data_IF_020566727663
#
_entry.id   IF_020566727663
#
_cell.length_a   1.000
_cell.length_b   1.000
_cell.length_c   1.000
_cell.angle_alpha   90.00
_cell.angle_beta   90.00
_cell.angle_gamma   90.00
#
_symmetry.space_group_name_H-M   'P 1'
#
loop_
_entity.id
_entity.type
_entity.pdbx_description
1 polymer ?
#
# COMPACT_ATOMS: atom_id res chain seq x y z
N UNK A 1 -9.13 -21.53 -2.19
CA UNK A 1 -10.23 -22.34 -2.81
C UNK A 1 -10.11 -22.67 -3.91
N UNK A 2 -10.45 -24.10 -4.20
CA UNK A 2 -9.99 -25.33 -5.14
C UNK A 2 -10.99 -24.92 -6.14
N UNK A 3 -9.98 -25.20 -7.92
CA UNK A 3 -10.32 -24.86 -8.96
C UNK A 3 -11.43 -25.23 -9.52
N UNK A 4 -12.65 -25.24 -8.94
CA UNK A 4 -13.93 -25.82 -9.68
C UNK A 4 -15.01 -25.08 -9.21
N UNK A 5 -15.18 -23.74 -8.99
CA UNK A 5 -16.28 -22.70 -8.93
C UNK A 5 -16.22 -21.91 -9.92
N UNK A 6 -17.34 -22.54 -11.08
CA UNK A 6 -17.85 -22.32 -11.99
C UNK A 6 -18.62 -21.01 -11.93
N UNK A 7 -18.04 -19.90 -11.22
CA UNK A 7 -18.39 -18.53 -10.78
C UNK A 7 -17.22 -17.30 -11.18
N UNK A 8 -16.34 -17.81 -12.04
CA UNK A 8 -15.56 -16.35 -13.03
C UNK A 8 -15.55 -16.98 -14.19
N UNK A 9 -16.23 -15.98 -14.93
CA UNK A 9 -15.56 -16.00 -16.43
C UNK A 9 -14.19 -16.79 -16.83
N UNK A 10 -14.16 -17.91 -17.09
CA UNK A 10 -12.54 -18.27 -17.44
C UNK A 10 -11.84 -18.04 -19.01
N UNK A 11 -11.46 -16.68 -18.61
CA UNK A 11 -10.89 -15.79 -19.44
C UNK A 11 -9.35 -17.28 -19.64
N UNK A 12 -8.89 -17.26 -21.13
CA UNK A 12 -7.85 -17.82 -21.31
C UNK A 12 -6.85 -17.59 -20.85
N UNK A 13 -6.01 -18.48 -19.59
CA UNK A 13 -4.54 -18.47 -18.65
C UNK A 13 -3.44 -19.15 -20.02
N UNK A 14 -1.92 -18.30 -19.82
CA UNK A 14 -0.89 -19.20 -20.31
C UNK A 14 -0.38 -19.58 -18.92
N UNK A 15 0.33 -20.74 -19.18
CA UNK A 15 1.42 -21.26 -18.61
C UNK A 15 2.47 -21.06 -18.36
N UNK A 16 3.15 -20.90 -16.84
CA UNK A 16 4.64 -20.38 -16.83
C UNK A 16 5.43 -20.47 -18.12
N UNK A 17 5.56 -21.47 -18.25
CA UNK A 17 6.52 -21.45 -19.36
C UNK A 17 6.15 -21.09 -21.09
N UNK A 18 4.91 -20.81 -21.01
CA UNK A 18 4.19 -19.83 -22.55
C UNK A 18 4.54 -19.25 -22.28
N UNK A 19 4.40 -18.34 -20.88
CA UNK A 19 4.83 -16.75 -20.80
C UNK A 19 6.44 -16.51 -20.66
N UNK A 20 6.87 -17.35 -20.07
CA UNK A 20 8.32 -17.19 -20.40
C UNK A 20 9.07 -17.40 -21.74
N UNK A 21 8.31 -17.67 -22.50
CA UNK A 21 8.71 -18.12 -24.44
C UNK A 21 7.88 -16.96 -25.19
N UNK A 22 7.28 -16.24 -24.95
CA UNK A 22 7.30 -14.93 -25.45
C UNK A 22 8.35 -14.04 -25.57
N UNK A 23 8.11 -13.75 -27.19
CA UNK A 23 9.63 -13.14 -27.85
C UNK A 23 9.59 -11.33 -26.96
N UNK A 24 9.77 -11.18 -25.78
CA UNK A 24 10.18 -9.99 -25.79
C UNK A 24 10.96 -9.53 -25.58
N UNK A 25 12.32 -10.28 -25.26
CA UNK A 25 13.40 -9.77 -25.68
C UNK A 25 13.73 -9.48 -27.08
N UNK A 26 13.15 -9.86 -28.25
CA UNK A 26 13.60 -9.70 -29.59
C UNK A 26 12.63 -8.05 -30.00
N UNK A 27 11.60 -7.76 -29.15
CA UNK A 27 10.90 -6.52 -30.00
C UNK A 27 11.33 -5.55 -28.74
N UNK A 28 11.54 -5.48 -27.28
CA UNK A 28 12.33 -4.65 -26.54
C UNK A 28 13.59 -4.22 -26.96
N UNK A 29 13.66 -3.07 -26.58
CA UNK A 29 15.13 -1.98 -26.86
C UNK A 29 16.41 -2.37 -25.80
N UNK A 30 17.30 -2.21 -26.39
CA UNK A 30 18.49 -2.81 -25.88
C UNK A 30 18.89 -2.09 -24.19
N UNK A 31 18.11 -0.59 -24.16
CA UNK A 31 17.82 -0.68 -22.93
C UNK A 31 16.74 0.12 -22.81
N UNK A 32 16.24 -1.10 -21.86
CA UNK A 32 14.40 -0.51 -21.46
C UNK A 32 13.68 -1.07 -20.09
N UNK A 33 12.76 -0.52 -19.61
CA UNK A 33 12.06 -0.96 -18.38
C UNK A 33 10.89 -2.12 -18.34
N UNK A 34 11.34 -2.63 -17.77
CA UNK A 34 9.73 -3.32 -17.44
C UNK A 34 9.15 -3.12 -15.90
N UNK A 35 7.79 -3.18 -16.16
CA UNK A 35 6.65 -3.05 -15.16
C UNK A 35 5.59 -4.37 -15.20
N UNK A 36 6.14 -5.81 -14.68
CA UNK A 36 5.06 -6.64 -14.54
C UNK A 36 4.68 -6.86 -13.46
N UNK A 37 3.10 -7.07 -13.34
CA UNK A 37 2.38 -7.14 -12.51
C UNK A 37 2.34 -8.70 -12.31
N UNK A 38 1.95 -8.78 -10.65
CA UNK A 38 2.90 -10.59 -10.44
C UNK A 38 1.65 -10.29 -8.94
N UNK A 39 1.15 -11.16 -9.00
CA UNK A 39 -0.05 -11.60 -7.58
C UNK A 39 0.96 -12.06 -6.52
N UNK A 40 0.64 -12.03 -5.45
CA UNK A 40 2.05 -11.56 -4.14
C UNK A 40 2.29 -13.50 -4.25
N UNK A 41 1.33 -14.60 -4.30
CA UNK A 41 2.09 -16.20 -4.47
C UNK A 41 2.69 -16.64 -5.61
N UNK A 42 2.89 -15.64 -6.40
CA UNK A 42 3.21 -16.03 -7.85
C UNK A 42 4.95 -15.37 -8.05
N UNK A 43 5.02 -14.77 -6.94
CA UNK A 43 6.05 -13.36 -6.34
C UNK A 43 8.03 -14.44 -7.16
N UNK A 44 8.30 -15.76 -7.30
CA UNK A 44 9.00 -16.15 -7.74
C UNK A 44 9.04 -16.62 -9.38
N UNK A 45 7.90 -16.86 -9.55
CA UNK A 45 7.51 -17.00 -10.71
C UNK A 45 7.62 -16.10 -12.02
N UNK A 46 6.85 -14.74 -10.74
CA UNK A 46 7.08 -13.64 -11.59
C UNK A 46 8.60 -12.87 -11.91
N UNK A 47 9.80 -13.10 -10.97
CA UNK A 47 11.03 -13.29 -11.32
C UNK A 47 11.55 -13.92 -11.94
N UNK A 48 11.03 -15.37 -12.50
CA UNK A 48 11.83 -15.88 -13.68
C UNK A 48 11.38 -15.51 -14.80
N UNK A 49 10.11 -15.31 -15.01
CA UNK A 49 9.59 -14.50 -16.25
C UNK A 49 10.03 -13.02 -16.55
N UNK A 50 10.47 -12.63 -15.82
CA UNK A 50 11.67 -11.19 -15.90
C UNK A 50 12.60 -11.34 -16.59
N UNK A 51 13.41 -12.83 -16.12
CA UNK A 51 14.95 -12.97 -16.35
C UNK A 51 15.05 -13.61 -17.68
N UNK A 52 13.83 -14.72 -18.13
CA UNK A 52 13.40 -15.23 -19.39
C UNK A 52 13.28 -14.13 -20.40
N UNK A 53 12.57 -12.85 -19.83
CA UNK A 53 12.59 -11.67 -20.99
C UNK A 53 13.83 -10.70 -20.99
N UNK A 54 14.70 -10.85 -20.40
CA UNK A 54 16.16 -10.41 -20.51
C UNK A 54 16.40 -9.63 -19.46
N UNK A 55 15.63 -9.48 -18.22
CA UNK A 55 15.17 -7.88 -17.48
C UNK A 55 15.89 -8.78 -15.87
N UNK A 56 16.73 -7.59 -15.73
CA UNK A 56 17.08 -7.64 -14.37
C UNK A 56 16.04 -6.80 -13.04
N UNK A 57 15.49 -8.04 -12.15
CA UNK A 57 15.10 -7.51 -11.33
C UNK A 57 15.40 -6.20 -10.32
N UNK A 58 15.13 -5.28 -9.96
CA UNK A 58 15.40 -3.80 -9.31
C UNK A 58 15.25 -3.55 -8.55
N UNK A 59 13.56 -3.04 -8.13
CA UNK A 59 13.16 -3.09 -7.32
C UNK A 59 11.30 -3.34 -7.09
N UNK A 60 10.42 -3.15 -6.89
CA UNK A 60 8.75 -3.27 -6.98
C UNK A 60 8.17 -2.01 -6.13
N UNK A 61 6.87 -1.83 -7.05
CA UNK A 61 6.32 -0.76 -6.88
C UNK A 61 4.43 -1.78 -6.27
N UNK A 62 4.33 -1.62 -4.75
CA UNK A 62 2.79 -2.26 -4.01
C UNK A 62 1.59 -1.39 -4.55
N UNK A 63 0.74 -2.34 -4.95
CA UNK A 63 -0.70 -1.67 -4.89
C UNK A 63 -1.40 -2.03 -4.05
N UNK A 64 -1.62 -0.86 -2.80
CA UNK A 64 -2.72 -1.34 -1.72
C UNK A 64 -3.94 -0.75 -2.07
N UNK A 65 -4.81 -1.97 -1.83
CA UNK A 65 -5.67 -1.88 -1.83
C UNK A 65 -6.82 -1.25 -1.06
N UNK A 66 -7.23 -0.41 -1.01
CA UNK A 66 -7.85 0.83 -0.17
C UNK A 66 -9.55 0.68 -0.19
N UNK A 67 -10.12 0.32 1.04
CA UNK A 67 -11.76 0.70 1.60
C UNK A 67 -11.74 2.64 1.19
N UNK A 68 -12.86 3.15 1.56
CA UNK A 68 -13.22 4.17 1.63
C UNK A 68 -12.69 4.94 2.58
N UNK A 69 -12.57 4.43 3.80
CA UNK A 69 -12.05 4.74 5.21
C UNK A 69 -10.69 4.77 5.42
N UNK A 70 -9.89 4.37 3.95
CA UNK A 70 -8.38 4.39 3.86
C UNK A 70 -8.04 2.84 4.43
N UNK A 71 -8.89 2.52 4.94
CA UNK A 71 -8.03 0.95 5.67
C UNK A 71 -7.81 0.24 4.08
N UNK A 72 -7.44 -1.14 4.80
CA UNK A 72 -6.78 -2.16 4.06
C UNK A 72 -8.04 -3.03 3.36
N UNK A 73 -8.64 -3.20 1.95
CA UNK A 73 -9.74 -3.86 1.51
C UNK A 73 -9.67 -5.66 1.49
N UNK A 74 -10.42 -5.94 3.03
CA UNK A 74 -10.02 -7.36 2.90
C UNK A 74 -10.68 -8.23 2.80
N UNK A 75 -11.70 -7.84 1.23
CA UNK A 75 -11.93 -8.26 0.20
C UNK A 75 -11.33 -9.32 -0.24
N UNK A 76 -9.93 -9.38 -0.54
CA UNK A 76 -8.99 -10.07 -1.11
C UNK A 76 -8.96 -11.89 -0.70
N UNK A 77 -9.32 -12.52 -1.83
CA UNK A 77 -8.71 -13.96 -2.13
C UNK A 77 -7.15 -14.38 -1.51
N UNK A 78 -6.98 -15.07 -0.53
CA UNK A 78 -5.91 -15.75 -0.40
C UNK A 78 -5.97 -16.94 0.82
N UNK A 79 -4.80 -17.80 0.84
CA UNK A 79 -5.49 -19.19 1.78
C UNK A 79 -4.26 -19.15 3.01
N UNK A 80 -3.13 -18.06 3.37
CA UNK A 80 -2.64 -17.24 4.33
C UNK A 80 -2.94 -16.05 4.86
N UNK A 81 -3.16 -15.27 4.05
CA UNK A 81 -3.54 -14.14 4.51
C UNK A 81 -4.47 -13.57 3.35
N UNK A 82 -5.32 -12.34 3.91
CA UNK A 82 -6.18 -12.01 2.99
C UNK A 82 -5.16 -11.04 1.92
N UNK A 83 -5.04 -10.99 0.67
CA UNK A 83 -4.91 -10.27 -0.40
C UNK A 83 -5.21 -8.92 -0.44
N UNK A 84 -4.76 -7.75 0.21
CA UNK A 84 -5.06 -6.56 -0.01
C UNK A 84 -4.18 -5.85 -0.41
N UNK A 85 -3.31 -6.40 -1.37
CA UNK A 85 -1.80 -5.75 -1.96
C UNK A 85 -1.80 -6.71 -3.42
N UNK A 86 -1.05 -6.38 -4.50
CA UNK A 86 -0.54 -6.95 -5.63
C UNK A 86 0.87 -5.95 -5.50
N UNK A 87 1.36 -6.30 -6.82
CA UNK A 87 3.05 -6.10 -6.69
C UNK A 87 3.10 -5.64 -8.23
N UNK A 88 3.88 -4.68 -8.67
CA UNK A 88 4.47 -4.47 -10.07
C UNK A 88 5.82 -4.95 -9.60
N UNK A 89 6.44 -5.73 -10.29
CA UNK A 89 7.92 -5.63 -10.47
C UNK A 89 8.60 -4.81 -11.35
N UNK A 90 9.33 -4.24 -10.83
CA UNK A 90 10.52 -3.19 -12.04
C UNK A 90 11.89 -4.20 -12.57
N UNK A 91 11.82 -3.87 -13.12
CA UNK A 91 13.00 -4.79 -14.16
C UNK A 91 13.89 -3.60 -14.90
N UNK A 92 15.12 -3.51 -15.17
CA UNK A 92 15.89 -3.24 -16.12
C UNK A 92 16.57 -3.98 -17.00
N UNK A 93 16.33 -3.87 -18.25
CA UNK A 93 17.18 -4.58 -19.04
C UNK A 93 18.31 -3.10 -19.84
N UNK A 94 19.86 -4.25 -19.71
CA UNK A 94 20.78 -2.86 -19.99
C UNK A 94 21.10 -2.14 -18.67
N UNK A 95 21.46 -0.82 -19.45
CA UNK A 95 21.82 -0.33 -18.24
C UNK A 95 21.21 1.45 -18.25
N UNK A 96 19.89 1.43 -17.63
CA UNK A 96 19.45 2.58 -17.67
C UNK A 96 18.61 2.75 -16.02
N UNK A 97 18.42 4.35 -15.88
CA UNK A 97 17.76 4.81 -14.50
C UNK A 97 16.66 5.29 -15.03
N UNK A 98 16.00 5.43 -13.77
CA UNK A 98 14.61 6.47 -14.19
C UNK A 98 14.91 7.75 -14.39
N UNK A 99 13.94 8.37 -14.46
CA UNK A 99 13.82 9.28 -15.17
C UNK A 99 13.81 10.75 -13.78
N UNK A 100 13.66 11.69 -13.88
CA UNK A 100 13.97 12.32 -12.72
C UNK A 100 12.54 12.59 -11.75
N UNK A 101 11.34 12.02 -12.06
CA UNK A 101 10.25 11.56 -11.59
C UNK A 101 10.34 10.42 -10.33
N UNK A 102 11.15 9.49 -11.30
CA UNK A 102 11.05 8.41 -10.40
C UNK A 102 12.17 8.29 -9.63
N UNK A 103 13.49 8.97 -9.61
CA UNK A 103 13.89 9.03 -8.23
C UNK A 103 13.23 9.72 -6.95
N UNK A 104 12.32 10.17 -7.26
CA UNK A 104 11.11 10.98 -6.08
C UNK A 104 9.48 10.30 -6.12
N UNK A 105 9.48 9.38 -6.71
CA UNK A 105 8.46 8.48 -6.47
C UNK A 105 8.82 7.06 -5.50
N UNK A 106 7.22 7.70 -4.81
CA UNK A 106 7.15 6.52 -4.06
C UNK A 106 7.02 4.74 -4.21
N UNK A 107 7.79 4.20 -3.58
CA UNK A 107 7.13 2.97 -4.60
C UNK A 107 5.73 2.00 -4.19
N UNK A 108 4.30 2.67 -3.82
CA UNK A 108 3.51 2.56 -3.46
C UNK A 108 2.43 3.35 -4.48
N UNK A 109 1.28 2.59 -4.97
CA UNK A 109 -0.18 3.09 -5.28
C UNK A 109 -1.12 2.68 -4.44
N UNK A 110 -1.90 3.69 -4.26
CA UNK A 110 -3.31 3.56 -3.01
C UNK A 110 -4.59 3.42 -3.92
N UNK A 111 -5.27 2.93 -3.95
CA UNK A 111 -6.43 3.05 -4.97
C UNK A 111 -7.74 2.43 -4.25
N UNK A 112 -8.96 2.75 -4.60
CA UNK A 112 -10.12 1.73 -3.97
C UNK A 112 -10.28 0.75 -5.11
N UNK A 113 -10.11 -0.69 -5.08
CA UNK A 113 -10.69 -1.45 -6.08
C UNK A 113 -11.62 -1.54 -6.45
N UNK A 114 -11.42 -1.14 -7.86
CA UNK A 114 -12.38 -1.85 -9.38
C UNK A 114 -12.93 -2.87 -9.60
N UNK A 115 -13.41 -2.97 -10.53
CA UNK A 115 -13.97 -4.23 -11.22
C UNK A 115 -12.67 -5.39 -11.50
N UNK A 116 -13.06 -6.38 -11.05
CA UNK A 116 -12.70 -7.98 -10.83
C UNK A 116 -10.95 -7.95 -12.27
N UNK A 117 -9.84 -7.68 -11.87
CA UNK A 117 -8.47 -7.89 -12.13
C UNK A 117 -8.26 -6.57 -12.75
N UNK A 118 -9.37 -5.82 -13.29
CA UNK A 118 -8.97 -4.07 -12.98
C UNK A 118 -7.68 -3.69 -12.23
N UNK A 119 -6.46 -3.05 -13.12
CA UNK A 119 -5.23 -2.72 -12.61
C UNK A 119 -5.95 -0.94 -12.42
N UNK A 120 -5.04 -0.38 -11.50
CA UNK A 120 -5.53 1.18 -11.13
C UNK A 120 -4.53 2.01 -12.03
N UNK A 121 -5.72 2.53 -12.96
CA UNK A 121 -5.28 3.77 -14.11
C UNK A 121 -4.24 4.22 -13.65
N UNK A 122 -3.77 5.08 -12.44
CA UNK A 122 -2.90 5.89 -11.32
C UNK A 122 -1.44 5.00 -12.36
N UNK A 123 -1.60 4.04 -12.63
CA UNK A 123 0.16 3.08 -12.88
C UNK A 123 0.44 4.03 -14.24
N UNK A 124 -0.50 4.67 -15.03
CA UNK A 124 0.20 4.87 -16.25
C UNK A 124 1.05 6.44 -16.22
N UNK A 125 -0.08 7.39 -15.71
CA UNK A 125 1.29 8.17 -15.25
C UNK A 125 1.96 8.12 -14.50
N UNK A 126 2.44 7.29 -13.58
CA UNK A 126 3.66 6.95 -12.74
C UNK A 126 4.38 6.46 -14.04
N UNK A 127 4.10 4.83 -14.70
CA UNK A 127 4.84 4.74 -15.56
C UNK A 127 5.78 5.99 -16.93
N UNK A 128 4.87 6.53 -17.15
CA UNK A 128 5.16 7.55 -18.14
C UNK A 128 6.15 8.77 -17.79
N UNK A 129 5.79 9.30 -16.56
CA UNK A 129 6.67 9.97 -16.09
C UNK A 129 8.35 9.58 -15.44
N UNK A 130 8.22 8.00 -14.60
CA UNK A 130 9.31 7.61 -14.30
C UNK A 130 9.69 6.99 -16.25
N UNK A 131 9.88 6.78 -17.16
CA UNK A 131 10.10 6.24 -17.51
C UNK A 131 9.79 6.69 -19.20
N UNK A 132 11.31 6.56 -20.35
CA UNK A 132 10.77 7.23 -21.53
C UNK A 132 9.75 6.08 -22.38
N UNK A 133 9.22 6.94 -23.22
CA UNK A 133 8.68 5.76 -24.28
C UNK A 133 9.78 5.32 -25.31
N UNK A 134 9.39 4.72 -26.52
CA UNK A 134 8.26 4.03 -26.48
C UNK A 134 7.56 3.22 -26.10
N UNK A 135 6.16 3.46 -25.78
CA UNK A 135 5.70 2.40 -24.14
C UNK A 135 4.79 1.20 -25.37
N UNK A 136 5.12 -0.33 -24.77
CA UNK A 136 4.16 -1.17 -25.30
C UNK A 136 3.71 -2.01 -23.62
N UNK A 137 2.10 -2.08 -23.61
CA UNK A 137 1.15 -2.96 -22.68
C UNK A 137 0.85 -3.83 -23.54
N UNK A 138 1.27 -5.38 -22.52
CA UNK A 138 0.75 -6.72 -23.20
C UNK A 138 0.00 -7.13 -22.64
N UNK A 139 -0.76 -7.93 -23.05
CA UNK A 139 -2.12 -8.76 -22.20
C UNK A 139 -3.28 -7.21 -22.13
N UNK A 140 -3.05 -6.26 -22.63
CA UNK A 140 -4.28 -5.47 -22.53
C UNK A 140 -5.58 -5.33 -23.08
N UNK A 141 -6.16 -5.42 -22.13
CA UNK A 141 -8.19 -5.03 -22.62
C UNK A 141 -8.77 -3.81 -23.46
N UNK A 142 -7.95 -2.65 -23.44
CA UNK A 142 -8.58 -1.65 -23.60
C UNK A 142 -6.91 -0.75 -24.30
N UNK A 143 -7.00 0.06 -25.73
CA UNK A 143 -6.08 0.62 -26.31
C UNK A 143 -6.21 1.68 -24.87
N UNK A 144 -4.62 2.26 -25.33
CA UNK A 144 -4.46 3.50 -24.87
C UNK A 144 -3.89 4.25 -25.61
N UNK A 145 -3.95 5.58 -26.16
CA UNK A 145 -3.42 6.51 -26.55
C UNK A 145 -2.13 6.40 -26.03
N UNK A 146 -1.20 6.67 -26.74
CA UNK A 146 0.49 6.55 -26.51
C UNK A 146 1.26 5.57 -26.47
N UNK A 147 0.30 4.24 -26.49
CA UNK A 147 0.50 2.69 -26.30
C UNK A 147 0.81 2.14 -27.41
N UNK A 148 1.42 1.11 -27.49
CA UNK A 148 1.64 0.00 -28.18
C UNK A 148 0.65 -0.82 -27.68
N UNK A 149 -0.98 -1.51 -27.54
CA UNK A 149 -1.10 -2.68 -27.17
C UNK A 149 -0.94 -4.10 -28.11
N UNK A 150 -1.27 -4.89 -27.18
CA UNK A 150 -1.15 -6.45 -27.64
C UNK A 150 -2.08 -7.06 -26.61
N UNK A 151 -3.11 -7.84 -27.07
CA UNK A 151 -4.03 -8.76 -25.97
C UNK A 151 -4.94 -8.79 -26.73
N UNK A 152 -5.52 -9.90 -26.09
CA UNK A 152 -6.74 -10.65 -27.29
C UNK A 152 -8.03 -10.18 -26.91
N UNK A 153 -8.41 -8.98 -26.19
CA UNK A 153 -9.44 -7.67 -26.28
C UNK A 153 -8.99 -6.27 -26.36
N UNK A 154 -7.36 -5.95 -27.55
CA UNK A 154 -7.04 -4.57 -27.35
C UNK A 154 -7.06 -4.03 -29.05
N UNK A 155 -8.55 -5.06 -29.68
CA UNK A 155 -8.48 -4.64 -31.02
C UNK A 155 -9.79 -2.81 -30.52
N UNK A 156 -9.63 -2.29 -31.53
CA UNK A 156 -11.22 -1.25 -31.48
C UNK A 156 -12.20 -1.82 -31.26
N UNK A 157 -12.48 -2.78 -32.70
CA UNK A 157 -13.69 -3.26 -32.68
C UNK A 157 -14.43 -4.70 -31.93
N UNK A 158 -13.53 -4.61 -30.51
CA UNK A 158 -13.63 -5.56 -29.94
C UNK A 158 -14.23 -4.62 -28.55
N UNK A 159 -15.70 -5.79 -27.84
CA UNK A 159 -16.08 -4.92 -26.67
C UNK A 159 -15.59 -6.19 -25.81
N UNK A 160 -14.96 -5.53 -24.58
CA UNK A 160 -13.93 -6.24 -23.54
C UNK A 160 -14.85 -6.64 -22.71
N UNK A 161 -14.87 -8.02 -21.90
CA UNK A 161 -15.47 -8.53 -21.26
C UNK A 161 -15.24 -8.18 -19.45
N UNK A 162 -16.24 -6.82 -19.41
CA UNK A 162 -16.26 -6.41 -17.88
C UNK A 162 -17.44 -5.61 -17.67
N UNK A 163 -18.63 -5.95 -17.44
CA UNK A 163 -20.08 -5.65 -16.92
C UNK A 163 -19.51 -4.62 -15.62
N UNK A 164 -19.61 -3.29 -15.77
CA UNK A 164 -19.47 -2.39 -14.51
C UNK A 164 -20.66 -2.52 -13.77
N UNK A 165 -20.45 -3.13 -12.77
CA UNK A 165 -21.68 -3.23 -11.98
C UNK A 165 -21.29 -1.55 -10.89
N UNK A 166 -22.53 -1.54 -10.40
CA UNK A 166 -22.63 0.01 -9.23
C UNK A 166 -22.08 0.11 -8.21
N UNK A 167 -21.45 -1.06 -7.71
CA UNK A 167 -20.64 -1.56 -6.90
C UNK A 167 -19.39 -1.11 -6.39
N UNK A 168 -18.70 -1.06 -7.65
CA UNK A 168 -17.17 -1.56 -8.20
C UNK A 168 -16.35 0.15 -9.14
N UNK A 169 -17.10 1.03 -9.11
CA UNK A 169 -16.62 2.19 -9.86
C UNK A 169 -15.30 2.81 -9.78
N UNK A 170 -14.61 2.52 -9.02
CA UNK A 170 -13.69 3.26 -8.04
C UNK A 170 -14.15 4.44 -7.41
N UNK A 171 -13.44 5.56 -6.68
CA UNK A 171 -13.55 6.30 -6.71
C UNK A 171 -12.33 7.22 -5.26
N UNK A 172 -12.84 8.15 -4.41
CA UNK A 172 -11.58 8.88 -3.59
C UNK A 172 -11.59 7.94 -2.59
N UNK A 173 -10.00 8.05 -2.06
CA UNK A 173 -10.17 6.92 -0.60
C UNK A 173 -10.57 8.42 0.06
N UNK A 174 -11.27 8.49 1.04
CA UNK A 174 -11.69 9.52 1.98
C UNK A 174 -10.33 9.81 2.21
N UNK A 175 -9.74 10.96 2.18
CA UNK A 175 -8.67 11.26 2.90
C UNK A 175 -8.12 11.27 4.16
N UNK A 176 -7.71 10.57 4.82
CA UNK A 176 -7.87 10.80 6.16
C UNK A 176 -7.92 12.12 6.48
N UNK A 177 -9.26 12.24 7.29
CA UNK A 177 -9.91 13.79 7.66
C UNK A 177 -8.84 14.46 7.53
N UNK A 178 -8.82 15.43 7.20
CA UNK A 178 -7.59 16.79 6.66
C UNK A 178 -8.29 17.33 7.45
N UNK A 179 -8.17 17.29 9.00
CA UNK A 179 -9.00 18.01 10.08
C UNK A 179 -8.65 19.84 9.62
N UNK A 180 -8.88 20.86 9.19
CA UNK A 180 -8.56 22.00 8.78
C UNK A 180 -8.14 22.87 10.23
N UNK A 181 -7.04 23.22 10.36
CA UNK A 181 -6.88 24.10 12.00
C UNK A 181 -8.15 24.33 12.58
N UNK A 182 -8.23 23.68 13.45
CA UNK A 182 -9.27 23.46 14.81
C UNK A 182 -10.86 23.32 14.51
N UNK A 183 -10.45 22.16 13.01
CA UNK A 183 -11.69 21.48 12.62
C UNK A 183 -12.35 20.14 13.70
N UNK A 184 -13.21 19.58 14.17
CA UNK A 184 -13.88 19.15 14.73
C UNK A 184 -14.28 17.69 14.51
N UNK A 185 -13.52 16.82 14.65
CA UNK A 185 -13.91 15.07 13.98
C UNK A 185 -14.88 15.13 14.60
N UNK A 186 -15.49 14.45 13.45
CA UNK A 186 -16.96 13.62 13.21
C UNK A 186 -16.72 12.71 14.40
N UNK A 187 -18.32 12.91 14.66
CA UNK A 187 -18.59 12.03 15.88
C UNK A 187 -18.23 10.25 15.76
N UNK A 188 -18.16 9.77 13.93
CA UNK A 188 -17.74 8.41 13.78
C UNK A 188 -15.92 8.61 13.82
N UNK A 189 -15.49 9.80 13.93
CA UNK A 189 -14.19 9.89 13.88
C UNK A 189 -13.67 10.26 15.51
N UNK A 190 -14.10 10.45 15.99
CA UNK A 190 -13.97 10.41 17.62
C UNK A 190 -14.04 9.26 18.29
N UNK A 191 -15.38 8.50 17.81
CA UNK A 191 -15.32 6.62 18.00
C UNK A 191 -14.17 6.52 17.69
N UNK A 192 -13.99 6.26 16.42
CA UNK A 192 -12.10 5.42 16.20
C UNK A 192 -11.13 6.01 16.68
N UNK A 193 -10.82 6.86 16.82
CA UNK A 193 -10.06 7.54 17.82
C UNK A 193 -9.71 7.14 18.94
N UNK A 194 -11.54 6.92 19.54
CA UNK A 194 -11.50 6.09 20.79
C UNK A 194 -11.40 4.85 21.16
N UNK A 195 -11.70 4.01 20.06
CA UNK A 195 -11.54 2.29 20.09
C UNK A 195 -10.13 2.62 20.43
N UNK A 196 -9.00 2.77 19.41
CA UNK A 196 -7.75 2.48 19.36
C UNK A 196 -7.07 3.08 20.55
N UNK A 197 -7.32 4.38 21.56
CA UNK A 197 -6.53 4.71 21.91
C UNK A 197 -7.41 3.59 23.63
N UNK A 198 -8.44 2.81 23.65
CA UNK A 198 -8.63 2.26 24.58
C UNK A 198 -8.30 1.03 24.33
N UNK A 199 -7.89 0.15 23.16
CA UNK A 199 -7.30 -0.90 22.45
C UNK A 199 -5.62 -1.04 23.16
N UNK A 200 -5.06 -0.08 23.15
CA UNK A 200 -3.76 0.23 23.54
C UNK A 200 -3.50 0.67 25.13
N UNK A 201 -4.73 0.76 25.45
CA UNK A 201 -4.80 1.20 27.34
C UNK A 201 -4.90 -0.15 27.71
N UNK A 202 -5.87 -1.33 27.23
CA UNK A 202 -6.17 -2.34 27.55
C UNK A 202 -5.15 -3.63 27.40
N UNK A 203 -4.18 -3.20 26.57
CA UNK A 203 -2.62 -3.48 26.44
C UNK A 203 -1.50 -3.35 27.24
N UNK A 204 -1.82 -2.14 28.05
CA UNK A 204 -1.63 -2.04 29.24
C UNK A 204 -0.95 -0.51 29.25
N UNK A 205 -0.37 0.20 28.25
CA UNK A 205 -0.29 1.68 28.06
C UNK A 205 -1.19 2.43 29.58
N UNK A 206 -0.55 3.36 30.54
CA UNK A 206 -1.42 4.01 31.23
C UNK A 206 -2.00 5.59 30.37
N UNK A 207 -2.51 6.43 31.13
CA UNK A 207 -2.94 7.54 30.35
C UNK A 207 -2.54 8.24 29.98
N UNK A 208 -0.88 8.66 31.45
CA UNK A 208 0.33 9.30 31.11
C UNK A 208 1.30 9.13 29.82
N UNK A 209 1.21 7.15 29.29
CA UNK A 209 1.73 7.19 28.33
C UNK A 209 1.07 7.24 26.63
N UNK A 210 -0.49 7.17 26.93
CA UNK A 210 -0.90 7.31 25.90
C UNK A 210 -1.11 9.02 25.31
N UNK A 211 -1.03 9.89 26.36
CA UNK A 211 -1.02 11.49 26.64
C UNK A 211 -0.25 11.72 25.62
N UNK A 212 1.51 11.53 26.36
CA UNK A 212 2.64 11.43 25.76
C UNK A 212 2.53 11.26 23.66
N UNK A 213 2.50 9.83 23.72
CA UNK A 213 2.58 8.99 22.61
C UNK A 213 1.91 10.00 21.55
N UNK A 214 0.41 10.13 21.41
CA UNK A 214 -0.65 11.17 21.11
C UNK A 214 -0.61 12.40 20.81
N UNK A 215 0.30 13.38 21.39
CA UNK A 215 -0.13 14.39 21.56
C UNK A 215 -1.17 15.02 22.09
N UNK A 216 -1.98 13.86 22.95
CA UNK A 216 -2.96 14.86 23.39
C UNK A 216 -3.19 14.65 24.87
N UNK A 217 -3.88 16.15 25.51
CA UNK A 217 -3.75 15.94 26.51
C UNK A 217 -4.70 15.15 27.32
N UNK A 218 -4.23 14.74 28.78
CA UNK A 218 -4.79 14.11 30.13
C UNK A 218 -6.35 13.94 29.94
N UNK A 219 -6.82 14.87 30.54
CA UNK A 219 -8.44 15.47 29.83
C UNK A 219 -9.15 14.70 28.71
N UNK A 220 -8.50 14.76 27.45
CA UNK A 220 -8.64 14.14 26.10
C UNK A 220 -8.75 12.73 25.78
N UNK A 221 -7.84 12.51 26.35
CA UNK A 221 -7.17 10.82 26.41
C UNK A 221 -8.83 10.28 27.28
N UNK A 222 -8.90 10.48 28.62
CA UNK A 222 -10.10 10.19 29.74
C UNK A 222 -11.09 10.63 28.70
N UNK A 223 -11.78 11.86 28.36
CA UNK A 223 -12.59 11.92 27.14
C UNK A 223 -12.98 10.44 25.99
N UNK A 224 -11.80 10.37 25.12
CA UNK A 224 -12.18 9.04 25.12
C UNK A 224 -12.11 8.23 25.11
N UNK A 225 -11.46 7.38 26.17
CA UNK A 225 -11.88 6.72 26.95
C UNK A 225 -13.07 6.24 27.25
N UNK A 226 -13.55 7.20 27.84
CA UNK A 226 -15.04 7.48 28.65
C UNK A 226 -16.65 7.05 27.10
N UNK A 227 -16.20 7.99 26.29
CA UNK A 227 -16.81 7.81 25.11
C UNK A 227 -17.05 6.29 24.42
N UNK A 228 -15.83 5.49 24.78
CA UNK A 228 -16.15 3.84 24.33
C UNK A 228 -16.41 3.06 25.70
N UNK A 229 -16.71 3.44 26.79
CA UNK A 229 -16.77 2.83 28.37
C UNK A 229 -16.27 1.99 28.77
N UNK A 230 -14.57 2.44 28.15
CA UNK A 230 -13.67 1.95 28.62
C UNK A 230 -13.28 2.04 30.53
N UNK A 231 -13.35 1.28 31.41
CA UNK A 231 -13.27 0.99 32.54
C UNK A 231 -11.86 1.66 33.02
N UNK A 232 -12.10 2.82 33.79
CA UNK A 232 -10.62 3.75 34.19
C UNK A 232 -9.44 2.70 35.28
N UNK A 233 -8.96 2.51 35.70
CA UNK A 233 -8.32 1.63 35.96
C UNK A 233 -7.71 2.83 37.25
N UNK A 234 -7.27 2.01 38.53
CA UNK A 234 -6.96 2.99 40.09
C UNK A 234 -6.20 3.32 39.80
N UNK A 235 -5.64 4.73 39.78
CA UNK A 235 -4.53 5.35 39.52
C UNK A 235 -3.84 4.76 40.99
N UNK A 236 -2.77 4.02 40.53
CA UNK A 236 -1.11 3.73 41.21
C UNK A 236 -0.91 4.67 41.78
N UNK A 237 -1.15 4.17 43.53
CA UNK A 237 0.16 5.14 44.20
C UNK A 237 1.88 5.18 43.65
N UNK A 238 1.87 6.24 42.74
CA UNK A 238 3.16 6.34 42.21
C UNK A 238 4.48 6.19 43.24
N UNK A 239 5.08 5.17 43.65
CA UNK A 239 6.62 5.38 44.34
C UNK A 239 7.18 6.44 43.64
N UNK A 240 7.19 7.08 44.72
CA UNK A 240 8.06 8.94 44.33
C UNK A 240 9.23 7.93 44.17
N UNK A 241 9.95 8.16 43.31
CA UNK A 241 11.45 7.78 43.45
C UNK A 241 12.49 8.61 44.74
N UNK A 242 13.21 8.05 44.84
CA UNK A 242 13.82 8.67 46.08
C UNK A 242 15.04 9.44 45.32
N UNK A 243 15.30 10.65 45.13
CA UNK A 243 16.32 11.54 45.45
C UNK A 243 17.15 10.81 46.01
N UNK A 244 18.59 10.68 45.05
CA UNK A 244 19.71 10.76 45.07
C UNK A 244 20.40 11.85 45.56
N UNK A 245 20.35 11.74 47.03
CA UNK A 245 21.22 12.99 47.29
C UNK A 245 22.41 13.43 46.87
N UNK A 246 22.85 14.41 45.80
CA UNK A 246 24.41 15.00 45.77
C UNK A 246 25.07 14.77 46.91
N UNK A 247 26.16 14.29 47.02
CA UNK A 247 27.48 14.76 47.87
C UNK A 247 27.71 16.07 47.78
N UNK A 248 27.63 16.70 49.04
CA UNK A 248 28.26 18.23 49.36
C UNK A 248 29.89 18.41 48.89
N UNK A 249 30.10 19.37 47.88
CA UNK A 249 31.18 19.96 47.91
C UNK A 249 31.51 20.45 49.62
N UNK A 250 33.04 19.80 49.70
CA UNK A 250 34.10 20.53 50.52
C UNK A 250 34.99 21.60 49.61
N UNK A 251 34.81 22.57 50.38
CA UNK A 251 35.43 24.09 49.68
C UNK A 251 37.08 24.12 50.37
N UNK A 252 37.87 24.52 49.82
CA UNK A 252 38.89 25.16 50.26
C UNK A 252 39.54 25.10 51.67
N UNK A 253 41.01 25.18 51.50
CA UNK A 253 42.16 25.52 50.96
C UNK A 253 43.74 25.70 51.09
N UNK A 254 44.52 25.66 50.87
CA UNK A 254 45.90 26.72 51.26
C UNK A 254 46.76 25.81 50.74
N UNK A 255 47.51 27.33 49.59
CA UNK A 255 49.41 27.94 49.64
C UNK A 255 50.10 26.75 49.57
N UNK A 256 50.59 27.21 48.19
CA UNK A 256 52.21 26.92 47.67
C UNK A 256 52.58 25.88 46.44
#
# INVERSE_FOLDING_TARGET
MAPEHKRLGRYATMSLDEIKALPVGEVAASNAHLYLWVPNALLPEGIEVMQAWGFRYVSNIVWAKRRKDGGPDGRGVGFYFRNVTELILFGVRGHMRTLDAGRRQVNMIETRKREHSRKPDEQYDLIESCSPGPYLEMFARYPREGWTVWGNEAAEDITPQGKTYKGYSGGDIDGYPVLGDHERLTQAGELAVAKLLRDEYEHGQSIDDLSAEHDYSIARVRRYLKLVNTPIRAQGRSKRSRRVAKPAEAQQDAFF
#
